data_IF_728384662993
#
_entry.id   IF_728384662993
#
_cell.length_a   1.000
_cell.length_b   1.000
_cell.length_c   1.000
_cell.angle_alpha   90.00
_cell.angle_beta   90.00
_cell.angle_gamma   90.00
#
_symmetry.space_group_name_H-M   'P 1'
#
loop_
_entity.id
_entity.type
_entity.pdbx_description
1 polymer ?
#
# COMPACT_ATOMS: atom_id res chain seq x y z
N UNK A 1 7.53 14.21 4.29
CA UNK A 1 6.43 14.91 4.35
C UNK A 1 6.21 16.12 4.30
N UNK A 2 6.38 17.23 3.17
CA UNK A 2 6.65 18.35 3.36
C UNK A 2 5.80 19.47 4.10
N UNK A 3 4.79 19.10 4.70
CA UNK A 3 4.42 19.92 5.48
C UNK A 3 4.31 19.74 7.18
N UNK A 4 4.85 18.72 7.82
CA UNK A 4 5.09 18.13 8.78
C UNK A 4 6.13 17.86 8.87
N UNK A 5 7.14 17.78 8.25
CA UNK A 5 8.71 17.00 8.05
C UNK A 5 8.80 15.31 8.20
N UNK A 6 7.76 14.85 8.35
CA UNK A 6 7.77 13.22 9.29
C UNK A 6 8.12 12.13 7.82
N UNK A 7 9.26 11.36 7.94
CA UNK A 7 9.69 10.83 7.41
C UNK A 7 8.84 9.22 7.46
N UNK A 8 8.96 8.75 5.94
CA UNK A 8 7.88 7.33 5.82
C UNK A 8 9.16 6.74 5.14
N UNK A 9 8.90 5.11 5.33
CA UNK A 9 9.24 4.10 4.65
C UNK A 9 8.96 3.73 3.51
N UNK A 10 7.82 4.17 3.18
CA UNK A 10 6.95 3.89 2.10
C UNK A 10 6.29 4.97 1.61
N UNK A 11 6.17 5.10 -0.42
CA UNK A 11 5.73 6.35 -0.81
C UNK A 11 4.47 6.13 -0.69
N UNK A 12 3.52 4.66 -0.58
CA UNK A 12 1.96 4.98 -0.52
C UNK A 12 1.99 5.43 1.11
N UNK A 13 2.35 5.09 2.36
CA UNK A 13 2.71 6.02 3.29
C UNK A 13 2.44 7.07 3.21
N UNK A 14 3.27 7.42 2.95
CA UNK A 14 3.91 9.12 2.41
C UNK A 14 2.05 9.60 1.81
N UNK A 15 1.87 9.23 1.07
CA UNK A 15 0.88 9.94 -0.25
C UNK A 15 -0.38 9.95 1.10
N UNK A 16 -0.59 8.62 1.99
CA UNK A 16 -1.98 8.59 2.71
C UNK A 16 -2.11 9.68 3.86
N UNK A 17 -0.18 9.72 4.60
CA UNK A 17 -0.38 10.93 5.46
C UNK A 17 -0.41 12.16 4.60
N UNK A 18 -0.41 12.43 3.75
CA UNK A 18 -0.42 14.30 2.66
C UNK A 18 -1.87 14.39 2.71
N UNK A 19 -2.78 13.30 2.54
CA UNK A 19 -4.25 13.34 2.63
C UNK A 19 -4.38 13.70 4.58
N UNK A 20 -3.79 13.60 5.70
CA UNK A 20 -4.15 13.92 7.15
C UNK A 20 -4.14 15.50 6.39
N UNK A 21 -3.12 16.00 5.91
CA UNK A 21 -3.41 17.76 6.05
C UNK A 21 -4.85 18.25 5.83
N UNK A 22 -5.43 16.99 4.64
CA UNK A 22 -6.58 17.84 4.45
C UNK A 22 -7.53 17.23 5.47
N UNK A 23 -8.36 17.96 6.23
CA UNK A 23 -8.92 17.72 7.42
C UNK A 23 -10.06 17.04 6.72
N UNK A 24 -10.77 16.27 5.69
CA UNK A 24 -11.32 15.98 5.14
C UNK A 24 -11.67 14.41 5.10
N UNK A 25 -12.28 13.79 6.37
CA UNK A 25 -12.38 12.21 5.99
C UNK A 25 -13.09 11.97 7.09
N UNK A 26 -14.35 11.18 7.47
CA UNK A 26 -15.29 11.14 8.20
C UNK A 26 -14.41 9.88 9.76
N UNK A 27 -13.44 9.51 9.44
CA UNK A 27 -12.75 8.43 10.15
C UNK A 27 -11.30 9.22 10.66
N UNK A 28 -11.57 9.57 11.96
CA UNK A 28 -10.29 10.18 12.48
C UNK A 28 -9.64 8.90 13.03
N UNK A 29 -8.32 9.39 13.16
CA UNK A 29 -7.32 8.43 14.31
C UNK A 29 -6.87 9.00 15.34
N UNK A 30 -7.38 8.35 16.47
CA UNK A 30 -7.62 8.60 17.90
C UNK A 30 -5.87 9.02 18.24
N UNK A 31 -5.12 8.52 17.87
CA UNK A 31 -3.28 8.76 18.44
C UNK A 31 -3.16 9.33 17.53
N UNK A 32 -2.93 10.01 16.15
CA UNK A 32 -2.30 10.88 15.33
C UNK A 32 -3.30 12.09 14.67
N UNK A 33 -4.61 12.26 14.80
CA UNK A 33 -5.60 12.81 14.18
C UNK A 33 -5.94 13.01 12.67
N UNK A 34 -5.28 11.51 12.05
CA UNK A 34 -5.37 11.58 10.77
C UNK A 34 -7.10 11.88 10.45
N UNK A 35 -7.42 11.93 9.00
CA UNK A 35 -8.84 11.63 8.81
C UNK A 35 -8.47 10.50 7.88
N UNK A 36 -9.82 9.95 7.53
CA UNK A 36 -9.55 8.74 6.29
C UNK A 36 -10.73 8.82 5.27
N UNK A 37 -10.75 8.76 4.50
CA UNK A 37 -12.03 8.69 3.57
C UNK A 37 -13.25 7.27 4.24
N UNK A 38 -12.97 6.24 4.71
CA UNK A 38 -13.53 5.03 5.28
C UNK A 38 -12.84 4.50 6.00
N UNK A 39 -13.73 3.58 6.69
CA UNK A 39 -13.26 2.91 8.50
C UNK A 39 -12.36 2.37 7.75
N UNK A 40 -12.32 1.19 6.94
CA UNK A 40 -10.88 0.36 6.44
C UNK A 40 -9.83 0.84 6.65
N UNK A 41 -9.65 2.24 5.90
CA UNK A 41 -8.26 2.54 5.69
C UNK A 41 -8.02 3.35 7.21
N UNK A 42 -8.90 3.91 8.26
CA UNK A 42 -8.75 4.06 9.33
C UNK A 42 -7.64 2.63 10.60
N UNK A 43 -8.65 2.00 10.35
CA UNK A 43 -8.47 0.42 10.71
C UNK A 43 -7.04 0.18 10.64
N UNK A 44 -6.62 -0.11 9.51
CA UNK A 44 -5.19 -0.58 8.80
C UNK A 44 -4.27 0.64 9.21
N UNK A 45 -4.31 1.55 9.30
CA UNK A 45 -3.84 2.67 9.70
C UNK A 45 -3.30 2.81 11.50
N UNK A 46 -4.71 2.30 12.33
CA UNK A 46 -3.97 2.21 13.40
C UNK A 46 -3.68 0.78 13.65
N UNK A 47 -3.58 -0.05 13.13
CA UNK A 47 -2.14 -1.08 13.02
C UNK A 47 -0.72 -0.98 12.84
N UNK A 48 -0.61 0.55 12.70
CA UNK A 48 0.56 1.22 12.61
C UNK A 48 1.14 1.83 13.85
N UNK A 49 0.04 1.65 14.77
CA UNK A 49 0.35 2.39 16.21
C UNK A 49 0.13 1.51 17.03
N UNK A 50 -0.19 0.50 16.79
CA UNK A 50 0.04 -0.66 17.31
C UNK A 50 1.09 -1.61 16.82
N UNK A 51 1.86 -2.65 17.81
CA UNK A 51 2.51 -3.69 17.33
C UNK A 51 1.95 -4.83 17.30
N UNK A 52 0.44 -4.67 16.48
CA UNK A 52 -0.74 -5.13 15.97
C UNK A 52 -0.58 -5.86 14.73
N UNK A 53 -0.56 -7.53 14.92
CA UNK A 53 -0.42 -8.58 13.84
C UNK A 53 -0.20 -7.52 12.60
N UNK A 54 1.18 -7.71 12.44
CA UNK A 54 1.67 -7.51 10.84
C UNK A 54 1.96 -9.12 10.41
N UNK A 55 1.36 -9.12 8.96
CA UNK A 55 1.52 -9.96 8.10
C UNK A 55 2.73 -10.42 7.80
N UNK A 56 4.06 -11.68 8.07
CA UNK A 56 5.06 -11.98 8.24
C UNK A 56 5.68 -12.70 6.75
N UNK A 57 5.40 -12.07 5.53
CA UNK A 57 6.73 -12.65 4.72
C UNK A 57 7.69 -14.18 5.19
N UNK A 58 7.49 -15.29 5.30
CA UNK A 58 7.91 -16.46 5.74
C UNK A 58 9.24 -16.80 4.72
N UNK A 59 9.44 -16.07 3.45
CA UNK A 59 10.33 -16.16 2.76
C UNK A 59 12.04 -14.65 3.08
N UNK A 60 11.51 -13.65 3.39
CA UNK A 60 12.38 -12.67 3.99
C UNK A 60 11.92 -12.23 5.32
N UNK A 61 11.08 -12.23 6.00
CA UNK A 61 10.48 -11.71 7.30
C UNK A 61 10.20 -10.37 7.17
N UNK A 62 9.66 -9.85 6.32
CA UNK A 62 8.99 -8.39 5.85
C UNK A 62 7.76 -8.55 6.39
N UNK A 63 7.37 -7.79 7.30
CA UNK A 63 6.30 -7.31 8.30
C UNK A 63 5.26 -6.22 6.98
N UNK A 64 4.34 -6.70 6.63
CA UNK A 64 3.05 -5.96 5.84
C UNK A 64 1.69 -5.67 6.98
N UNK A 65 1.39 -4.93 6.54
CA UNK A 65 -0.03 -4.06 7.35
C UNK A 65 -1.07 -4.74 7.11
N UNK A 66 -1.29 -5.53 5.80
CA UNK A 66 -2.59 -6.16 5.78
C UNK A 66 -2.22 -7.35 4.44
N UNK A 67 -2.83 -8.48 4.81
CA UNK A 67 -2.94 -9.69 4.26
C UNK A 67 -2.49 -9.97 2.41
N UNK A 68 -3.64 -8.89 2.01
CA UNK A 68 -3.34 -8.19 0.26
C UNK A 68 -1.83 -8.17 -0.07
N UNK A 69 -1.43 -6.91 0.63
CA UNK A 69 0.04 -6.57 0.52
C UNK A 69 1.07 -7.64 0.90
N UNK A 70 1.14 -8.71 1.76
CA UNK A 70 1.59 -9.87 1.53
C UNK A 70 1.76 -10.46 0.61
N UNK A 71 0.73 -10.84 0.15
CA UNK A 71 0.39 -12.19 -0.85
C UNK A 71 0.87 -11.42 -2.06
N UNK A 72 1.09 -9.78 -2.11
CA UNK A 72 1.40 -9.15 -3.56
C UNK A 72 3.04 -9.14 -3.74
N UNK A 73 3.62 -9.22 -2.61
CA UNK A 73 4.71 -9.34 -2.13
C UNK A 73 5.46 -10.97 -2.53
N UNK A 74 4.75 -11.66 -1.97
CA UNK A 74 5.34 -13.18 -2.45
C UNK A 74 5.40 -13.59 -3.87
N UNK A 75 4.25 -12.73 -4.94
CA UNK A 75 4.58 -12.72 -5.59
C UNK A 75 6.04 -12.09 -6.35
N UNK A 76 6.85 -11.42 -6.01
CA UNK A 76 7.91 -11.29 -5.69
C UNK A 76 9.33 -12.26 -5.20
N UNK A 77 9.10 -13.45 -5.22
CA UNK A 77 9.50 -14.17 -4.53
C UNK A 77 9.48 -15.39 -5.79
N UNK A 78 8.33 -15.49 -5.79
CA UNK A 78 7.73 -16.65 -7.15
C UNK A 78 7.66 -16.31 -8.71
N UNK A 79 8.13 -15.38 -8.57
CA UNK A 79 8.02 -14.22 -9.86
C UNK A 79 6.56 -14.44 -10.96
N UNK A 80 5.81 -14.61 -9.85
CA UNK A 80 4.28 -14.88 -10.76
C UNK A 80 4.06 -13.63 -11.47
N UNK A 81 3.47 -13.75 -12.91
CA UNK A 81 3.08 -12.37 -12.94
C UNK A 81 1.86 -12.92 -14.11
N UNK A 82 0.81 -12.82 -13.32
CA UNK A 82 -0.60 -13.25 -14.21
C UNK A 82 -1.38 -12.34 -15.16
N UNK A 83 -0.54 -10.89 -15.05
CA UNK A 83 -1.26 -10.22 -16.31
C UNK A 83 -0.45 -10.04 -17.35
N UNK A 84 -0.98 -10.60 -18.31
CA UNK A 84 0.08 -10.64 -19.89
C UNK A 84 -0.55 -9.73 -20.55
N UNK A 85 0.35 -8.95 -21.34
CA UNK A 85 0.04 -7.96 -22.49
C UNK A 85 -0.66 -9.29 -23.57
N UNK A 86 -2.21 -8.14 -24.12
CA UNK A 86 -2.18 -8.88 -25.57
C UNK A 86 -1.70 -8.76 -26.78
N UNK A 87 -0.86 -7.23 -26.49
CA UNK A 87 0.21 -6.53 -27.84
C UNK A 87 1.68 -6.75 -27.95
N UNK A 88 2.01 -7.78 -26.75
CA UNK A 88 3.31 -8.01 -26.70
C UNK A 88 3.44 -9.04 -25.75
N UNK A 89 4.74 -9.96 -25.96
CA UNK A 89 4.98 -11.42 -24.85
C UNK A 89 5.64 -10.79 -23.02
N UNK A 90 4.80 -9.25 -22.69
CA UNK A 90 5.54 -8.92 -21.74
C UNK A 90 4.54 -9.11 -20.44
N UNK A 91 4.83 -9.63 -19.54
CA UNK A 91 3.74 -9.88 -18.28
C UNK A 91 3.86 -9.20 -16.89
N UNK A 92 3.04 -8.68 -16.29
CA UNK A 92 3.19 -8.19 -14.96
C UNK A 92 2.69 -8.45 -14.07
N UNK A 93 3.52 -8.47 -12.84
CA UNK A 93 2.38 -8.63 -11.29
C UNK A 93 1.17 -8.57 -10.87
N UNK A 94 0.95 -7.15 -11.27
CA UNK A 94 -0.02 -5.81 -10.98
C UNK A 94 -0.52 -5.73 -12.46
N UNK A 95 -2.28 -5.63 -12.08
CA UNK A 95 -2.81 -5.06 -13.48
C UNK A 95 -2.86 -3.69 -13.44
N UNK A 96 -2.45 -2.81 -12.83
CA UNK A 96 -1.90 -1.24 -12.69
C UNK A 96 -1.00 -1.32 -13.52
N UNK A 97 0.18 -2.32 -12.92
CA UNK A 97 1.23 -2.18 -14.45
C UNK A 97 1.04 -2.57 -15.85
N UNK A 98 0.12 -3.29 -15.72
CA UNK A 98 0.11 -3.74 -17.41
C UNK A 98 -0.92 -2.65 -17.87
N UNK A 99 -2.06 -2.47 -17.04
CA UNK A 99 -2.23 -0.68 -17.58
C UNK A 99 -1.96 0.25 -18.36
N UNK A 100 -0.66 0.86 -17.25
CA UNK A 100 0.02 1.39 -17.73
C UNK A 100 0.99 1.15 -18.63
N UNK A 101 1.71 -0.16 -19.08
CA UNK A 101 2.46 0.07 -20.25
C UNK A 101 1.62 -0.41 -21.54
N UNK A 102 -0.03 -0.74 -21.31
CA UNK A 102 -0.93 -0.89 -22.41
C UNK A 102 -0.99 0.95 -23.21
N UNK A 103 -0.72 2.12 -21.80
CA UNK A 103 -0.52 3.19 -22.58
C UNK A 103 0.14 3.62 -23.08
N UNK A 104 1.24 3.35 -23.10
CA UNK A 104 2.51 3.41 -24.18
C UNK A 104 2.87 2.31 -25.48
N UNK A 105 1.60 1.37 -25.64
CA UNK A 105 1.71 1.42 -26.76
C UNK A 105 0.83 2.46 -27.86
#
# INVERSE_FOLDING_TARGET
>A
CTECGKRFRLKINLIIHQRSHAKEGPYECPICEISFADKHHLDLHQSIHGRGKSYICSDCGKSFVCHSWLVRHQMTHTGERPYKCSECDKSYRRKDYLLKHQRQH
#
